data_IF_567563886394
#
_entry.id   IF_567563886394
#
_cell.length_a   1.000
_cell.length_b   1.000
_cell.length_c   1.000
_cell.angle_alpha   90.00
_cell.angle_beta   90.00
_cell.angle_gamma   90.00
#
_symmetry.space_group_name_H-M   'P 1'
#
loop_
_entity.id
_entity.type
_entity.pdbx_description
1 polymer ?
#
# COMPACT_ATOMS: atom_id res chain seq x y z
N UNK A 1 -7.96 -8.95 0.06
CA UNK A 1 -6.93 -9.76 -0.47
C UNK A 1 -5.56 -9.39 0.33
N UNK A 2 -5.14 -10.61 1.16
CA UNK A 2 -4.41 -11.02 1.99
C UNK A 2 -3.26 -10.24 2.35
N UNK A 3 -3.18 -10.02 3.72
CA UNK A 3 -2.14 -9.48 4.66
C UNK A 3 -1.19 -9.66 4.83
N UNK A 4 -0.89 -11.01 3.76
CA UNK A 4 0.20 -12.51 3.75
C UNK A 4 1.85 -11.38 3.60
N UNK A 5 1.20 -10.53 2.19
CA UNK A 5 2.89 -10.18 1.97
C UNK A 5 3.67 -8.94 2.81
N UNK A 6 2.41 -8.08 3.67
CA UNK A 6 2.85 -7.29 5.10
C UNK A 6 3.27 -8.00 5.71
N UNK A 7 2.48 -8.69 6.27
CA UNK A 7 3.18 -9.26 7.65
C UNK A 7 4.30 -10.54 6.98
N UNK A 8 4.60 -11.03 5.52
CA UNK A 8 5.69 -11.62 5.47
C UNK A 8 7.12 -11.07 5.06
N UNK A 9 6.95 -9.51 5.17
CA UNK A 9 7.84 -8.42 4.84
C UNK A 9 8.40 -8.21 6.35
N UNK A 10 7.59 -8.32 7.40
CA UNK A 10 7.69 -7.55 8.69
C UNK A 10 8.37 -9.27 9.23
N UNK A 11 7.77 -10.84 9.50
CA UNK A 11 8.97 -11.62 9.42
C UNK A 11 10.13 -11.37 8.48
N UNK A 12 10.19 -11.02 7.86
CA UNK A 12 11.95 -10.80 7.43
C UNK A 12 12.11 -9.82 7.90
N UNK A 13 11.96 -8.93 8.14
CA UNK A 13 12.82 -7.90 8.83
C UNK A 13 13.17 -7.88 10.45
N UNK A 14 12.48 -8.95 11.19
CA UNK A 14 13.15 -9.39 12.42
C UNK A 14 13.93 -10.16 12.08
N UNK A 15 13.75 -11.22 11.22
CA UNK A 15 14.45 -12.79 11.35
C UNK A 15 16.02 -11.51 10.37
N UNK A 16 15.82 -10.95 9.43
CA UNK A 16 17.11 -10.06 9.26
C UNK A 16 19.03 -9.95 10.09
N UNK A 17 18.57 -9.69 11.41
CA UNK A 17 19.78 -9.51 11.90
C UNK A 17 20.19 -10.93 12.40
N UNK A 18 19.63 -11.88 12.48
CA UNK A 18 19.91 -13.76 12.56
C UNK A 18 20.24 -14.31 11.88
N UNK A 19 20.27 -13.84 10.51
CA UNK A 19 20.60 -14.55 9.10
C UNK A 19 21.97 -14.05 9.05
N UNK A 20 22.79 -15.05 9.44
CA UNK A 20 24.02 -14.84 9.17
C UNK A 20 24.75 -14.80 7.59
N UNK A 21 23.93 -16.00 7.00
CA UNK A 21 23.99 -15.81 5.37
C UNK A 21 23.48 -14.98 4.62
N UNK A 22 23.95 -14.22 3.70
CA UNK A 22 23.78 -13.39 2.98
C UNK A 22 23.16 -13.90 1.71
N UNK A 23 23.74 -15.32 1.30
CA UNK A 23 22.98 -15.99 0.05
C UNK A 23 21.31 -16.26 0.75
N UNK A 24 21.58 -16.60 1.69
CA UNK A 24 20.00 -17.36 2.29
C UNK A 24 19.11 -16.04 2.28
N UNK A 25 19.13 -15.19 3.05
CA UNK A 25 18.33 -13.78 2.60
C UNK A 25 18.12 -13.64 1.44
N UNK A 26 19.21 -13.51 0.58
CA UNK A 26 18.65 -12.90 -0.98
C UNK A 26 17.76 -14.07 -1.47
N UNK A 27 18.05 -15.71 -1.12
CA UNK A 27 16.58 -16.43 -1.78
C UNK A 27 15.48 -16.13 -0.91
N UNK A 28 15.86 -15.88 0.41
CA UNK A 28 13.75 -15.38 0.88
C UNK A 28 13.68 -14.15 0.22
N UNK A 29 14.56 -13.27 -0.09
CA UNK A 29 13.35 -12.31 -1.14
C UNK A 29 13.19 -12.73 -2.22
N UNK A 30 13.89 -12.98 -3.04
CA UNK A 30 13.03 -13.23 -4.06
C UNK A 30 11.96 -14.40 -3.83
N UNK A 31 11.99 -15.53 -2.98
CA UNK A 31 10.99 -16.30 -2.84
C UNK A 31 9.63 -15.53 -2.67
N UNK A 32 9.59 -14.68 -1.60
CA UNK A 32 8.66 -13.59 -1.69
C UNK A 32 8.25 -12.48 -2.99
N UNK A 33 9.26 -12.44 -3.07
CA UNK A 33 9.24 -11.68 -5.27
C UNK A 33 8.37 -12.88 -6.00
N UNK A 34 8.21 -13.84 -5.53
CA UNK A 34 8.05 -14.74 -7.00
C UNK A 34 6.65 -15.14 -6.58
N UNK A 35 6.51 -14.76 -5.49
CA UNK A 35 4.99 -15.27 -4.11
C UNK A 35 3.86 -13.92 -4.75
N UNK A 36 5.12 -13.02 -4.94
CA UNK A 36 3.64 -11.24 -5.00
C UNK A 36 3.83 -11.61 -6.74
N UNK A 37 4.43 -12.31 -7.40
CA UNK A 37 4.22 -12.50 -8.79
C UNK A 37 3.38 -13.29 -9.14
N UNK A 38 3.40 -14.24 -8.40
CA UNK A 38 2.04 -15.76 -8.60
C UNK A 38 1.00 -14.69 -8.10
N UNK A 39 0.71 -14.56 -7.12
CA UNK A 39 -0.70 -13.70 -6.75
C UNK A 39 -0.77 -12.85 -7.67
N UNK A 40 0.22 -11.91 -8.33
CA UNK A 40 -0.22 -10.73 -9.12
C UNK A 40 -1.29 -11.64 -10.41
N UNK A 41 -0.54 -12.93 -11.06
CA UNK A 41 -1.09 -13.62 -12.47
C UNK A 41 -2.60 -13.98 -11.66
N UNK A 42 -2.69 -14.81 -10.59
CA UNK A 42 -3.76 -15.26 -10.18
C UNK A 42 -4.96 -14.10 -9.70
N UNK A 43 -4.78 -12.86 -9.86
CA UNK A 43 -5.54 -11.80 -9.61
C UNK A 43 -5.49 -11.70 -10.99
N UNK A 44 -6.01 -12.08 -12.08
CA UNK A 44 -6.11 -12.13 -13.42
C UNK A 44 -4.74 -10.61 -14.02
N UNK A 45 -4.09 -10.39 -13.54
CA UNK A 45 -3.06 -9.10 -13.87
C UNK A 45 -4.02 -7.92 -14.49
N UNK A 46 -4.26 -7.62 -13.15
CA UNK A 46 -5.04 -6.52 -12.84
C UNK A 46 -4.30 -5.44 -13.54
N UNK A 47 -4.82 -4.61 -14.62
CA UNK A 47 -3.69 -3.43 -15.23
C UNK A 47 -3.43 -2.42 -14.73
N UNK A 48 -2.14 -2.34 -14.69
CA UNK A 48 -1.45 -1.13 -13.88
C UNK A 48 -1.47 0.03 -14.84
N UNK A 49 -2.69 0.73 -14.62
CA UNK A 49 -2.00 2.17 -15.28
C UNK A 49 -1.63 3.35 -14.66
N UNK A 50 -0.52 3.27 -15.58
CA UNK A 50 -0.09 4.68 -14.71
C UNK A 50 -0.58 6.26 -14.90
N UNK A 51 -1.36 6.34 -15.81
CA UNK A 51 -2.26 7.52 -16.19
C UNK A 51 -2.73 7.96 -15.09
N UNK A 52 -3.34 7.07 -14.53
CA UNK A 52 -4.23 7.08 -12.92
C UNK A 52 -3.13 7.77 -12.15
N UNK A 53 -1.73 7.92 -12.11
CA UNK A 53 -0.94 8.97 -11.20
C UNK A 53 -0.83 10.03 -12.43
N UNK A 54 0.14 9.41 -13.46
CA UNK A 54 0.64 10.93 -14.14
C UNK A 54 -0.43 12.05 -14.51
N UNK A 55 -1.80 11.64 -14.96
CA UNK A 55 -2.69 12.31 -15.59
C UNK A 55 -3.10 13.29 -14.30
N UNK A 56 -3.27 12.61 -13.21
CA UNK A 56 -3.96 13.88 -12.24
C UNK A 56 -3.22 14.97 -11.37
N UNK A 57 -4.11 15.87 -11.85
CA UNK A 57 -3.71 17.19 -11.96
C UNK A 57 -4.20 17.58 -10.08
N UNK A 58 -2.59 18.09 -9.74
CA UNK A 58 -2.82 18.63 -8.58
C UNK A 58 -2.56 20.29 -8.69
N UNK A 59 -3.67 20.75 -8.08
CA UNK A 59 -3.79 22.48 -7.59
C UNK A 59 -2.27 22.31 -6.76
N UNK A 60 -2.07 24.12 -7.25
CA UNK A 60 -1.02 24.03 -5.91
C UNK A 60 -0.96 23.73 -4.77
N UNK A 61 -1.78 24.41 -4.63
CA UNK A 61 -2.11 24.02 -2.94
C UNK A 61 -2.01 22.80 -2.57
N UNK A 62 -2.34 22.16 -3.47
CA UNK A 62 -2.21 20.21 -3.25
C UNK A 62 -0.96 19.69 -3.26
N UNK A 63 0.20 20.97 -3.88
CA UNK A 63 1.38 20.36 -3.80
C UNK A 63 2.68 20.01 -2.69
N UNK A 64 2.16 20.12 -2.00
CA UNK A 64 2.70 19.90 -0.18
C UNK A 64 2.19 18.29 0.53
N UNK A 65 4.18 17.80 0.88
CA UNK A 65 3.16 17.11 1.96
C UNK A 65 2.33 17.75 3.30
N UNK A 66 2.29 18.93 3.67
CA UNK A 66 1.47 19.36 4.55
C UNK A 66 0.32 19.06 4.54
N UNK A 67 -0.68 19.19 3.11
CA UNK A 67 -1.90 18.76 2.64
C UNK A 67 -2.03 17.49 2.77
N UNK A 68 -1.54 16.35 2.51
CA UNK A 68 -1.52 15.17 3.11
C UNK A 68 -1.69 14.67 4.58
N UNK A 69 -0.52 15.61 5.17
CA UNK A 69 -1.11 15.35 6.66
C UNK A 69 -2.30 15.63 7.13
N UNK A 70 -2.81 17.25 7.20
CA UNK A 70 -3.68 17.67 7.29
C UNK A 70 -4.74 16.74 7.01
N UNK A 71 -4.79 16.43 5.82
CA UNK A 71 -6.13 15.83 5.25
C UNK A 71 -6.25 14.27 5.82
N UNK A 72 -5.72 13.85 5.92
CA UNK A 72 -5.40 12.30 6.87
C UNK A 72 -5.66 12.91 8.71
N UNK A 73 -5.40 13.47 8.97
CA UNK A 73 -5.80 14.21 10.77
C UNK A 73 -6.98 14.76 10.84
N UNK A 74 -7.81 15.27 9.46
CA UNK A 74 -9.33 15.77 9.82
C UNK A 74 -9.87 14.53 9.01
N UNK A 75 -9.79 13.85 8.99
CA UNK A 75 -10.78 12.32 8.50
C UNK A 75 -10.37 11.39 9.21
N UNK A 76 -11.41 10.18 8.93
CA UNK A 76 -11.00 8.72 9.61
C UNK A 76 -9.75 8.02 9.24
N UNK A 77 -9.12 8.31 8.28
CA UNK A 77 -8.09 7.94 7.93
C UNK A 77 -6.48 7.97 8.62
N UNK A 78 -6.96 8.78 9.74
CA UNK A 78 -6.05 8.91 10.65
C UNK A 78 -5.96 7.43 11.80
N UNK A 79 -7.11 7.05 11.83
CA UNK A 79 -7.33 5.78 12.86
C UNK A 79 -7.33 4.32 11.90
N UNK A 80 -6.47 4.10 10.59
CA UNK A 80 -6.24 3.57 10.16
C UNK A 80 -4.72 3.29 9.75
N UNK A 81 -4.04 2.18 10.69
CA UNK A 81 -2.83 2.31 10.44
C UNK A 81 -2.39 1.51 8.86
N UNK A 82 -2.81 0.87 8.00
CA UNK A 82 -2.57 0.75 6.88
C UNK A 82 -2.57 1.73 6.14
N UNK A 83 -3.18 2.46 5.76
CA UNK A 83 -3.35 4.15 5.44
C UNK A 83 -2.01 4.61 5.34
N UNK A 84 -1.89 4.75 7.30
CA UNK A 84 -0.51 5.96 7.57
C UNK A 84 0.95 5.22 6.99
N UNK A 85 0.85 3.57 7.03
CA UNK A 85 1.80 3.25 6.52
C UNK A 85 1.93 3.14 4.97
N UNK A 86 1.14 3.41 4.41
CA UNK A 86 1.15 3.45 2.36
C UNK A 86 1.73 4.57 2.51
N UNK A 87 1.51 6.04 3.24
CA UNK A 87 1.47 7.14 2.92
C UNK A 87 3.00 7.39 3.38
N UNK A 88 3.42 6.82 4.55
CA UNK A 88 4.70 6.69 5.04
C UNK A 88 5.44 6.52 4.08
N UNK A 89 5.27 5.10 3.45
CA UNK A 89 6.26 4.31 2.60
C UNK A 89 6.22 5.25 1.44
N UNK A 90 5.29 5.78 0.93
CA UNK A 90 5.74 6.96 -0.16
C UNK A 90 6.39 8.07 -0.03
N UNK A 91 6.17 8.35 1.21
CA UNK A 91 7.51 9.64 1.52
C UNK A 91 8.47 9.55 1.63
N UNK A 92 8.63 8.10 2.31
CA UNK A 92 9.98 7.70 2.18
C UNK A 92 10.48 7.18 0.74
N UNK A 93 9.71 6.55 0.03
CA UNK A 93 9.97 6.40 -1.56
C UNK A 93 10.48 7.73 -1.98
N UNK A 94 10.41 8.54 -1.90
CA UNK A 94 10.57 9.66 -2.50
C UNK A 94 12.10 10.23 -1.75
N UNK A 95 12.16 10.48 -0.32
CA UNK A 95 13.71 10.71 0.02
C UNK A 95 14.70 9.55 -0.46
N UNK A 96 14.47 8.49 -0.68
CA UNK A 96 15.40 7.64 -0.89
C UNK A 96 15.56 7.24 -2.90
N UNK A 97 14.67 7.50 -3.21
CA UNK A 97 14.56 7.34 -4.91
C UNK A 97 14.61 8.76 -5.96
N UNK A 98 14.25 9.84 -4.92
CA UNK A 98 14.19 10.86 -5.41
C UNK A 98 13.02 11.41 -6.02
N UNK A 99 12.73 12.47 -6.50
CA UNK A 99 11.74 12.94 -7.07
C UNK A 99 11.46 12.83 -8.65
N UNK A 100 10.44 12.11 -8.85
CA UNK A 100 9.76 11.66 -10.18
C UNK A 100 8.18 12.24 -10.64
N UNK A 101 8.74 13.73 -11.18
CA UNK A 101 7.58 14.44 -11.48
C UNK A 101 6.68 14.56 -10.14
N UNK A 102 6.69 14.01 -9.36
CA UNK A 102 6.16 14.36 -7.86
C UNK A 102 4.95 13.03 -7.94
N UNK A 103 5.19 12.19 -8.68
CA UNK A 103 4.67 10.77 -8.67
C UNK A 103 4.51 10.29 -7.13
N UNK A 104 5.36 10.24 -6.13
CA UNK A 104 4.83 9.92 -5.14
C UNK A 104 3.95 10.71 -4.34
N UNK A 105 3.98 12.31 -4.18
CA UNK A 105 3.32 12.74 -3.42
C UNK A 105 1.76 13.04 -4.29
N UNK A 106 2.06 12.45 -5.54
CA UNK A 106 0.71 12.63 -6.52
C UNK A 106 -0.59 11.74 -6.02
N UNK A 107 0.31 10.45 -5.98
CA UNK A 107 -0.21 9.24 -5.27
C UNK A 107 -0.71 9.16 -3.85
N UNK A 108 0.17 10.12 -3.28
CA UNK A 108 -0.48 10.03 -1.93
C UNK A 108 -1.81 11.19 -1.69
N UNK A 109 -1.40 12.26 -2.19
CA UNK A 109 -2.82 13.34 -1.94
C UNK A 109 -4.05 12.39 -2.99
N UNK A 110 -3.72 11.97 -4.27
CA UNK A 110 -5.16 10.77 -4.61
C UNK A 110 -5.71 9.94 -3.61
N UNK A 111 -4.16 9.23 -2.94
CA UNK A 111 -5.00 8.20 -1.87
C UNK A 111 -6.03 8.70 -1.05
N UNK A 112 -5.36 9.97 -0.23
CA UNK A 112 -6.09 10.59 0.82
C UNK A 112 -7.35 11.33 0.19
N UNK A 113 -7.32 11.56 -0.75
CA UNK A 113 -9.23 11.99 -1.35
C UNK A 113 -9.89 11.10 -2.06
N UNK A 114 -9.12 9.52 -2.17
CA UNK A 114 -10.23 8.81 -2.67
C UNK A 114 -10.70 7.55 -2.32
N UNK A 115 -9.42 7.15 -0.94
CA UNK A 115 -9.90 6.38 -0.30
C UNK A 115 -11.28 6.48 0.66
N UNK A 116 -12.43 5.79 0.77
CA UNK A 116 -13.61 5.65 1.75
C UNK A 116 -13.13 4.79 2.56
N UNK A 117 -13.23 5.01 3.72
CA UNK A 117 -13.27 4.36 4.57
C UNK A 117 -13.80 3.03 5.15
N UNK A 118 -15.08 3.09 4.26
CA UNK A 118 -15.85 1.43 3.84
C UNK A 118 -15.36 0.53 2.97
N UNK A 119 -14.17 1.14 2.10
CA UNK A 119 -13.94 0.22 0.98
C UNK A 119 -12.74 -0.23 1.34
N UNK A 120 -11.71 -0.14 2.88
CA UNK A 120 -10.87 -0.16 3.08
C UNK A 120 -10.61 -2.00 3.44
N UNK A 121 -9.87 -2.70 2.91
CA UNK A 121 -9.88 -3.82 2.58
C UNK A 121 -9.30 -4.64 3.86
N UNK A 122 -10.04 -4.30 4.93
CA UNK A 122 -9.98 -5.08 6.13
C UNK A 122 -10.86 -5.11 6.77
N UNK A 123 -11.73 -6.04 6.69
CA UNK A 123 -13.40 -6.58 7.31
C UNK A 123 -13.30 -6.03 9.17
N UNK A 124 -14.38 -4.83 8.56
CA UNK A 124 -15.03 -4.51 9.85
C UNK A 124 -15.73 -6.20 9.95
N UNK A 125 -15.46 -6.85 11.67
CA UNK A 125 -16.12 -7.64 12.50
C UNK A 125 -17.62 -7.98 11.76
N UNK A 126 -18.25 -7.26 11.10
CA UNK A 126 -19.46 -7.04 10.90
C UNK A 126 -19.67 -6.69 9.28
N UNK A 127 -18.80 -6.92 8.38
CA UNK A 127 -19.23 -6.74 6.98
C UNK A 127 -20.17 -7.91 6.35
N UNK A 128 -21.59 -7.83 6.43
CA UNK A 128 -22.09 -8.07 5.67
C UNK A 128 -22.41 -8.56 4.33
N UNK A 129 -21.39 -8.33 3.24
CA UNK A 129 -21.01 -8.49 2.01
C UNK A 129 -20.30 -9.98 2.39
N UNK A 130 -19.21 -10.28 2.70
CA UNK A 130 -18.84 -11.40 3.59
C UNK A 130 -19.73 -12.28 3.56
N UNK A 131 -20.76 -12.86 4.53
CA UNK A 131 -21.68 -12.78 4.83
C UNK A 131 -22.81 -13.78 3.75
N UNK A 132 -22.97 -13.22 2.85
CA UNK A 132 -23.64 -13.91 1.88
C UNK A 132 -22.96 -14.16 0.60
N UNK A 133 -21.82 -14.02 1.02
CA UNK A 133 -20.49 -15.11 0.11
C UNK A 133 -20.88 -16.27 0.69
N UNK A 134 -20.50 -16.58 1.70
CA UNK A 134 -20.53 -18.07 2.73
C UNK A 134 -21.77 -18.94 2.71
N UNK A 135 -23.10 -18.00 2.49
CA UNK A 135 -24.09 -18.31 2.63
C UNK A 135 -24.80 -19.21 0.68
N UNK A 136 -23.51 -19.02 0.02
CA UNK A 136 -24.22 -19.61 -1.69
C UNK A 136 -23.17 -20.76 -1.71
N UNK A 137 -22.37 -21.05 -0.74
CA UNK A 137 -21.78 -22.36 -1.53
C UNK A 137 -21.87 -23.75 -0.37
#
# INVERSE_FOLDING_TARGET
MNGALVTAMHAIRIIYPHINNQKTFEHILLAVFYFAIVVYVYQLRPEINEHLINDYKMDDEKNNWNYVIERILNTELMNDVHVVKVLRALKDAEKVYGYKDGFYLKTAVKTVENVNIEDIWIARPNDQRQLNVLKRS
#
